data_IF_949808486024
#
_entry.id   IF_949808486024
#
_cell.length_a   1.000
_cell.length_b   1.000
_cell.length_c   1.000
_cell.angle_alpha   90.00
_cell.angle_beta   90.00
_cell.angle_gamma   90.00
#
_symmetry.space_group_name_H-M   'P 1'
#
loop_
_entity.id
_entity.type
_entity.pdbx_description
1 polymer ?
#
# COMPACT_ATOMS: atom_id res chain seq x y z
N UNK A 1 -17.10 25.61 16.05
CA UNK A 1 -16.82 25.61 16.89
C UNK A 1 -15.48 24.08 16.89
N UNK A 2 -14.46 24.83 16.53
CA UNK A 2 -13.14 23.70 16.22
C UNK A 2 -12.92 23.03 17.66
N UNK A 3 -13.01 21.53 17.96
CA UNK A 3 -12.30 21.14 19.19
C UNK A 3 -11.37 21.02 19.02
N UNK A 4 -10.54 21.09 20.08
CA UNK A 4 -8.80 21.55 19.88
C UNK A 4 -8.05 20.68 20.60
N UNK A 5 -7.07 20.19 19.16
CA UNK A 5 -6.00 18.59 18.85
C UNK A 5 -7.33 17.49 19.31
N UNK A 6 -7.78 16.84 18.32
CA UNK A 6 -8.19 15.54 18.67
C UNK A 6 -6.73 14.59 19.27
N UNK A 7 -6.70 14.18 20.27
CA UNK A 7 -5.66 13.43 21.23
C UNK A 7 -4.90 12.85 19.87
N UNK A 8 -3.40 13.13 19.93
CA UNK A 8 -2.38 12.87 19.10
C UNK A 8 -1.86 11.81 20.01
N UNK A 9 -2.69 10.42 20.02
CA UNK A 9 -2.17 9.41 20.61
C UNK A 9 -0.58 8.64 20.61
N UNK A 10 -0.06 8.61 21.64
CA UNK A 10 1.23 7.82 21.53
C UNK A 10 0.89 6.05 20.82
N UNK A 11 1.24 5.96 19.65
CA UNK A 11 0.48 4.75 19.08
C UNK A 11 1.77 3.75 19.23
N UNK A 12 3.03 3.76 19.15
CA UNK A 12 4.25 3.52 19.33
C UNK A 12 5.27 4.03 20.37
N UNK A 13 5.99 3.30 20.78
CA UNK A 13 7.11 3.27 21.86
C UNK A 13 8.11 2.87 21.56
N UNK A 14 9.82 3.76 21.46
CA UNK A 14 11.22 3.24 21.06
C UNK A 14 11.38 3.02 22.52
N UNK A 15 11.85 2.14 22.69
CA UNK A 15 12.32 1.61 23.79
C UNK A 15 14.06 1.16 24.26
N UNK A 16 14.79 1.49 24.57
CA UNK A 16 16.02 1.10 24.75
C UNK A 16 16.69 0.61 26.05
N UNK A 17 16.91 0.01 26.03
CA UNK A 17 17.70 -0.88 27.93
C UNK A 17 16.54 -0.15 28.86
N UNK A 18 15.50 -0.02 28.48
CA UNK A 18 14.37 -0.01 29.84
C UNK A 18 13.90 1.40 29.54
N UNK A 19 14.37 2.11 28.49
CA UNK A 19 14.43 3.60 28.55
C UNK A 19 13.33 3.74 27.20
N UNK A 20 12.23 5.08 27.16
CA UNK A 20 11.65 5.22 26.27
C UNK A 20 12.14 6.39 25.73
N UNK A 21 12.82 6.41 24.66
CA UNK A 21 13.71 7.13 23.96
C UNK A 21 12.85 8.12 22.97
N UNK A 22 11.87 7.42 22.38
CA UNK A 22 10.92 7.95 21.11
C UNK A 22 9.65 7.46 21.76
N UNK A 23 8.66 8.60 20.64
CA UNK A 23 7.44 7.89 20.08
C UNK A 23 6.67 8.74 19.26
N UNK A 24 6.36 7.42 18.81
CA UNK A 24 5.18 7.66 17.51
C UNK A 24 3.91 8.30 17.62
N UNK A 25 3.45 8.85 17.32
CA UNK A 25 1.70 9.39 17.19
C UNK A 25 1.82 8.98 15.69
N UNK A 26 -0.11 9.07 15.86
CA UNK A 26 -0.64 8.76 14.66
C UNK A 26 -2.22 7.96 14.95
N UNK A 27 -2.56 7.62 14.38
CA UNK A 27 -4.20 6.83 14.13
C UNK A 27 -4.42 5.28 13.59
N UNK A 28 -5.09 4.68 14.23
CA UNK A 28 -4.98 3.26 13.48
C UNK A 28 -6.79 2.86 13.81
N UNK A 29 -7.34 2.38 12.71
CA UNK A 29 -8.81 1.42 13.06
C UNK A 29 -8.76 -0.24 12.32
N UNK A 30 -9.62 -0.51 13.23
CA UNK A 30 -10.22 -2.01 13.16
C UNK A 30 -11.29 -1.79 12.51
N UNK A 31 -11.99 -2.44 11.84
CA UNK A 31 -13.06 -3.07 11.06
C UNK A 31 -13.36 -4.24 11.48
N UNK A 32 -15.05 -4.58 12.19
CA UNK A 32 -15.13 -5.61 12.04
C UNK A 32 -15.41 -6.13 10.88
N UNK A 33 -16.02 -7.19 10.92
CA UNK A 33 -16.31 -7.84 9.77
C UNK A 33 -17.83 -7.38 8.46
N UNK A 34 -18.84 -7.29 9.45
CA UNK A 34 -19.69 -6.24 8.68
C UNK A 34 -19.37 -4.66 8.41
N UNK A 35 -18.53 -4.53 8.27
CA UNK A 35 -17.94 -2.99 8.57
C UNK A 35 -17.87 -1.80 9.49
N UNK A 36 -18.59 -2.26 10.27
CA UNK A 36 -18.25 -1.31 11.79
C UNK A 36 -17.38 -0.93 11.89
N UNK A 37 -16.94 0.20 12.78
CA UNK A 37 -15.70 -0.13 13.25
C UNK A 37 -15.75 -0.25 15.20
N UNK A 38 -15.07 -1.59 14.73
CA UNK A 38 -14.92 -2.51 15.98
C UNK A 38 -13.83 -1.34 17.52
N UNK A 39 -12.97 -1.18 17.23
CA UNK A 39 -12.60 0.17 17.61
C UNK A 39 -11.20 0.96 16.72
N UNK A 40 -10.61 2.02 17.63
CA UNK A 40 -10.18 2.86 17.01
C UNK A 40 -8.85 3.72 18.24
N UNK A 41 -8.00 4.20 17.55
CA UNK A 41 -7.02 4.77 18.31
C UNK A 41 -6.31 6.25 17.39
N UNK A 42 -6.63 7.26 18.23
CA UNK A 42 -6.43 8.50 17.88
C UNK A 42 -7.77 8.88 16.47
N UNK A 43 -7.57 10.48 15.67
CA UNK A 43 -8.35 10.80 14.59
C UNK A 43 -8.16 9.80 13.59
N UNK A 44 -9.10 8.80 13.07
CA UNK A 44 -9.61 8.34 11.76
C UNK A 44 -10.35 8.17 11.01
N UNK A 45 -10.92 9.78 11.32
CA UNK A 45 -11.92 10.41 10.11
C UNK A 45 -11.35 11.30 9.75
N UNK A 46 -11.02 12.23 10.02
CA UNK A 46 -10.27 13.34 9.13
C UNK A 46 -9.51 12.91 8.05
N UNK A 47 -9.39 13.54 6.90
CA UNK A 47 -8.54 13.38 5.47
C UNK A 47 -6.81 13.04 5.56
N UNK A 48 -6.56 12.13 5.79
CA UNK A 48 -5.15 11.73 5.42
C UNK A 48 -4.95 11.69 3.64
N UNK A 49 -3.88 11.51 3.29
CA UNK A 49 -3.43 11.32 2.17
C UNK A 49 -3.02 9.58 2.08
N UNK A 50 -3.19 8.93 1.62
CA UNK A 50 -3.19 7.12 1.51
C UNK A 50 -1.23 6.76 0.79
N UNK A 51 -1.46 8.19 0.33
CA UNK A 51 -0.03 7.64 0.00
C UNK A 51 -0.32 6.17 -1.83
N UNK A 52 0.46 5.45 -1.66
CA UNK A 52 0.58 4.02 -2.46
C UNK A 52 -0.32 3.34 -1.67
N UNK A 53 -0.94 3.68 -0.78
CA UNK A 53 -1.87 2.38 -0.44
C UNK A 53 -3.27 2.10 -0.91
N UNK A 54 -3.46 3.42 -1.85
CA UNK A 54 -4.56 3.18 -2.60
C UNK A 54 -4.29 2.46 -4.11
N UNK A 55 -3.30 2.13 -4.01
CA UNK A 55 -3.05 1.35 -5.66
C UNK A 55 -3.85 0.47 -5.82
N UNK A 56 -4.37 -0.52 -5.41
CA UNK A 56 -5.58 -1.47 -5.47
C UNK A 56 -6.53 -0.81 -5.73
N UNK A 57 -7.21 0.30 -5.74
CA UNK A 57 -8.29 1.12 -6.10
C UNK A 57 -8.09 2.12 -6.91
N UNK A 58 -6.71 2.18 -7.35
CA UNK A 58 -6.47 2.88 -8.60
C UNK A 58 -6.43 1.51 -9.62
N UNK A 59 -5.91 0.29 -9.09
CA UNK A 59 -6.02 -0.58 -10.03
C UNK A 59 -7.73 -1.66 -10.42
N UNK A 60 -8.28 -1.02 -9.56
CA UNK A 60 -9.79 -1.21 -9.81
C UNK A 60 -10.48 -0.35 -10.73
N UNK A 61 -10.43 0.77 -10.55
CA UNK A 61 -10.79 1.83 -11.45
C UNK A 61 -10.52 1.23 -13.06
N UNK A 62 -8.73 0.95 -13.25
CA UNK A 62 -8.42 0.14 -14.37
C UNK A 62 -9.18 -0.63 -15.13
N UNK A 63 -9.13 -2.07 -14.20
CA UNK A 63 -10.55 -2.98 -14.46
C UNK A 63 -11.48 -3.57 -14.91
N UNK A 64 -11.94 -2.17 -14.19
CA UNK A 64 -13.76 -1.62 -14.56
C UNK A 64 -13.58 -0.76 -15.86
N UNK A 65 -12.23 -0.02 -16.43
CA UNK A 65 -12.54 0.45 -17.74
C UNK A 65 -12.00 -0.74 -18.45
N UNK A 66 -11.87 -2.01 -18.37
CA UNK A 66 -11.36 -2.73 -19.33
C UNK A 66 -9.85 -3.41 -19.62
N UNK A 67 -8.76 -2.67 -18.60
CA UNK A 67 -7.78 -3.41 -18.29
C UNK A 67 -7.51 -4.55 -17.79
N UNK A 68 -7.29 -5.83 -18.66
CA UNK A 68 -7.34 -7.01 -18.50
C UNK A 68 -5.56 -7.09 -18.36
N UNK A 69 -4.97 -7.49 -17.57
CA UNK A 69 -3.73 -7.93 -16.93
C UNK A 69 -3.78 -9.47 -16.83
N UNK A 70 -2.84 -9.89 -16.98
CA UNK A 70 -2.29 -11.69 -16.19
C UNK A 70 -2.49 -11.14 -14.99
N UNK A 71 -2.27 -12.52 -13.83
CA UNK A 71 -2.44 -11.77 -12.34
C UNK A 71 -1.12 -11.24 -12.18
N UNK A 72 0.06 -12.01 -12.21
CA UNK A 72 1.74 -11.42 -11.78
C UNK A 72 1.53 -9.73 -12.45
N UNK A 73 0.84 -9.43 -13.44
CA UNK A 73 1.00 -7.82 -14.03
C UNK A 73 -0.28 -7.45 -13.30
N UNK A 74 -1.12 -7.99 -12.92
CA UNK A 74 -1.89 -6.82 -12.49
C UNK A 74 -2.18 -6.52 -11.03
N UNK A 75 -1.31 -7.65 -10.42
CA UNK A 75 -0.09 -7.63 -8.37
C UNK A 75 0.34 -6.11 -8.97
N UNK A 76 1.39 -5.88 -9.79
CA UNK A 76 2.21 -5.06 -10.18
C UNK A 76 1.70 -3.60 -10.33
N UNK A 77 0.51 -3.60 -10.99
CA UNK A 77 0.06 -2.25 -11.05
C UNK A 77 -0.46 -2.11 -9.56
N UNK A 78 -0.79 -2.69 -8.86
CA UNK A 78 -1.26 -2.29 -7.67
C UNK A 78 0.19 -2.35 -6.37
N UNK A 79 1.26 -2.00 -7.28
CA UNK A 79 2.92 -1.92 -6.19
C UNK A 79 3.10 -0.72 -6.25
N UNK A 80 4.02 -0.89 -5.11
CA UNK A 80 5.15 0.11 -4.72
C UNK A 80 6.28 -0.63 -4.70
N UNK A 81 6.96 -0.98 -6.32
CA UNK A 81 7.70 -2.56 -6.11
C UNK A 81 9.10 -2.06 -5.49
N UNK A 82 9.86 -3.13 -5.89
CA UNK A 82 11.47 -3.08 -5.04
C UNK A 82 12.04 -2.56 -6.22
N UNK A 83 11.63 -2.97 -7.45
CA UNK A 83 12.60 -2.62 -8.40
C UNK A 83 13.43 -3.65 -9.14
N UNK A 84 13.32 -4.83 -7.94
CA UNK A 84 14.09 -6.09 -8.66
C UNK A 84 13.79 -6.77 -9.81
N UNK A 85 14.56 -7.48 -10.36
CA UNK A 85 14.64 -7.66 -11.82
C UNK A 85 12.65 -8.22 -12.49
N UNK A 86 12.59 -8.82 -11.88
CA UNK A 86 10.97 -9.78 -12.20
C UNK A 86 9.36 -8.46 -12.01
N UNK A 87 10.23 -7.33 -11.08
CA UNK A 87 9.29 -6.39 -11.82
C UNK A 87 9.22 -5.33 -12.70
N UNK A 88 10.95 -4.96 -13.26
CA UNK A 88 10.94 -4.43 -14.14
C UNK A 88 11.12 -4.76 -15.83
N UNK A 89 10.64 -6.24 -15.83
CA UNK A 89 10.47 -7.22 -16.93
C UNK A 89 8.81 -7.19 -17.03
N UNK A 90 8.15 -7.18 -15.65
CA UNK A 90 6.66 -7.41 -15.97
C UNK A 90 6.16 -5.70 -15.92
N UNK A 91 6.73 -4.35 -15.65
CA UNK A 91 6.62 -3.42 -16.50
C UNK A 91 6.97 -3.11 -17.95
N UNK A 92 7.93 -3.70 -18.40
CA UNK A 92 7.99 -3.85 -19.55
C UNK A 92 7.08 -4.45 -20.55
N UNK A 93 6.47 -5.74 -19.88
CA UNK A 93 5.41 -6.71 -20.40
C UNK A 93 4.34 -6.60 -20.47
N UNK A 94 3.90 -5.49 -19.28
CA UNK A 94 2.57 -4.17 -19.93
C UNK A 94 2.57 -3.05 -20.60
N UNK A 95 3.57 -2.57 -20.55
CA UNK A 95 3.97 -1.66 -21.88
C UNK A 95 3.74 -2.02 -23.54
N UNK A 96 4.82 -3.16 -23.43
CA UNK A 96 4.78 -4.00 -24.77
C UNK A 96 3.04 -4.71 -25.36
N UNK A 97 2.51 -4.76 -24.39
CA UNK A 97 1.10 -5.43 -24.23
C UNK A 97 -0.20 -4.95 -24.76
N UNK A 98 0.46 -3.21 -24.39
CA UNK A 98 -0.07 -1.97 -24.87
C UNK A 98 0.82 -1.19 -26.24
N UNK A 99 1.16 -1.92 -26.83
CA UNK A 99 2.31 -1.22 -28.11
C UNK A 99 3.14 -0.09 -27.49
N UNK A 100 3.74 0.31 -26.51
CA UNK A 100 4.82 0.99 -25.82
C UNK A 100 5.78 0.28 -25.52
N UNK A 101 6.83 1.11 -25.04
CA UNK A 101 8.29 0.84 -24.48
C UNK A 101 8.22 1.84 -23.44
N UNK A 102 9.33 1.45 -22.48
CA UNK A 102 9.84 3.15 -21.92
C UNK A 102 9.82 4.06 -21.29
N UNK A 103 9.64 4.38 -22.92
CA UNK A 103 9.57 5.99 -23.37
C UNK A 103 8.59 6.52 -23.04
N UNK A 104 7.31 6.17 -22.94
CA UNK A 104 6.25 6.24 -22.55
C UNK A 104 5.68 6.20 -20.76
N UNK A 105 6.72 5.84 -20.33
CA UNK A 105 6.61 6.49 -18.49
C UNK A 105 7.26 7.65 -18.13
N UNK A 106 6.44 8.03 -17.61
CA UNK A 106 6.39 9.96 -17.35
C UNK A 106 6.67 9.82 -15.17
N UNK A 107 6.79 8.52 -14.78
CA UNK A 107 7.73 8.59 -13.46
C UNK A 107 8.98 9.35 -13.69
N UNK A 108 9.12 10.16 -12.47
CA UNK A 108 10.71 10.56 -12.22
C UNK A 108 11.88 9.21 -12.47
N UNK A 109 12.76 9.92 -12.94
CA UNK A 109 13.92 8.76 -12.78
C UNK A 109 13.81 8.76 -11.46
N UNK A 110 14.50 7.42 -11.22
CA UNK A 110 14.74 7.03 -9.52
C UNK A 110 15.38 5.87 -9.63
N UNK A 111 16.31 5.18 -8.61
CA UNK A 111 17.17 4.51 -8.16
C UNK A 111 15.51 3.36 -7.85
N UNK A 112 16.05 1.57 -8.01
CA UNK A 112 15.42 0.68 -7.35
C UNK A 112 14.91 1.23 -5.92
N UNK A 113 13.74 0.97 -5.12
CA UNK A 113 13.98 0.95 -3.75
C UNK A 113 14.23 -0.25 -2.83
N UNK A 114 14.26 -1.04 -3.45
CA UNK A 114 15.13 -2.14 -2.56
C UNK A 114 16.83 -1.68 -2.50
N UNK A 115 17.37 -1.59 -1.31
CA UNK A 115 18.91 -1.39 -1.40
C UNK A 115 19.28 -2.20 -1.95
N UNK A 116 19.64 -3.67 -1.62
CA UNK A 116 20.47 -4.50 -2.29
C UNK A 116 20.16 -4.24 -4.05
N UNK A 117 19.03 -4.43 -4.73
CA UNK A 117 18.67 -4.07 -6.21
C UNK A 117 19.55 -2.77 -6.48
N UNK A 118 19.30 -1.69 -5.65
CA UNK A 118 20.06 -0.46 -5.69
C UNK A 118 21.41 -0.43 -5.93
N UNK A 119 22.00 -1.45 -4.84
CA UNK A 119 23.28 -1.42 -4.66
C UNK A 119 24.17 -2.11 -6.32
N UNK A 120 23.35 -3.20 -6.33
CA UNK A 120 23.46 -4.16 -7.92
C UNK A 120 23.74 -3.24 -8.99
N UNK A 121 22.81 -2.23 -8.86
CA UNK A 121 22.17 -1.42 -10.21
C UNK A 121 23.87 -0.35 -10.09
N UNK A 122 23.71 0.32 -9.05
CA UNK A 122 24.60 1.46 -8.81
C UNK A 122 26.24 0.74 -9.01
N UNK A 123 26.48 -0.92 -8.72
CA UNK A 123 27.77 -1.60 -8.79
C UNK A 123 28.31 -1.46 -10.25
N UNK A 124 26.84 -1.90 -10.86
CA UNK A 124 27.17 -1.90 -12.38
C UNK A 124 27.09 -1.02 -13.38
N UNK A 125 27.57 0.27 -12.79
CA UNK A 125 27.35 1.75 -13.44
C UNK A 125 25.76 1.62 -14.33
N UNK A 126 24.90 1.38 -13.46
CA UNK A 126 23.47 2.29 -13.93
C UNK A 126 22.81 3.49 -13.31
N UNK A 127 22.19 4.23 -13.95
CA UNK A 127 21.57 5.79 -13.58
C UNK A 127 20.35 5.21 -13.15
N UNK A 128 19.97 6.33 -12.38
CA UNK A 128 18.47 6.13 -12.21
C UNK A 128 17.70 6.16 -14.12
N UNK A 129 16.54 5.57 -13.50
CA UNK A 129 15.37 5.44 -14.80
C UNK A 129 13.97 5.52 -14.54
N UNK A 130 12.93 5.92 -15.33
CA UNK A 130 11.87 5.93 -14.70
C UNK A 130 11.08 4.49 -15.13
N UNK A 131 11.41 3.43 -15.45
CA UNK A 131 11.30 2.11 -15.09
C UNK A 131 11.51 1.53 -13.59
N UNK A 132 12.93 2.09 -13.08
CA UNK A 132 13.35 1.75 -11.66
C UNK A 132 12.55 2.26 -10.56
N UNK A 133 11.49 3.29 -10.85
CA UNK A 133 10.73 4.49 -9.89
C UNK A 133 10.14 3.25 -9.59
N UNK A 134 9.23 3.28 -8.66
CA UNK A 134 8.54 2.26 -7.54
C UNK A 134 7.56 2.15 -8.18
N UNK A 135 6.96 3.22 -9.02
CA UNK A 135 5.22 3.59 -9.15
C UNK A 135 5.46 3.17 -10.98
N UNK A 136 6.40 2.82 -11.33
CA UNK A 136 6.11 2.69 -13.24
C UNK A 136 5.38 1.21 -13.38
N UNK A 137 5.23 0.27 -12.35
CA UNK A 137 4.28 -0.70 -12.89
C UNK A 137 2.58 0.17 -12.48
N UNK A 138 2.48 0.47 -11.68
CA UNK A 138 0.96 1.23 -11.93
C UNK A 138 0.92 2.13 -12.82
N UNK A 139 1.98 3.40 -13.46
CA UNK A 139 1.79 4.02 -14.58
C UNK A 139 1.42 3.21 -16.00
N UNK A 140 2.76 2.06 -16.02
CA UNK A 140 2.07 0.87 -17.31
C UNK A 140 1.38 0.70 -17.31
N UNK A 141 0.21 0.41 -16.27
CA UNK A 141 -1.01 -0.22 -16.24
C UNK A 141 -2.15 0.92 -16.64
N UNK A 142 -1.78 1.92 -16.51
CA UNK A 142 -2.12 3.78 -16.93
C UNK A 142 -2.17 3.72 -17.96
N UNK A 143 -1.12 3.39 -18.55
CA UNK A 143 -0.70 3.83 -19.59
C UNK A 143 -1.41 2.62 -20.86
N UNK A 144 -1.66 1.63 -20.43
CA UNK A 144 -2.22 0.35 -20.73
C UNK A 144 -3.61 0.71 -21.06
N UNK A 145 -4.05 0.91 -19.86
CA UNK A 145 -5.89 1.69 -19.62
C UNK A 145 -5.84 2.29 -20.56
N UNK A 146 -5.12 3.77 -20.74
CA UNK A 146 -5.48 4.66 -21.81
C UNK A 146 -5.82 3.89 -23.15
N UNK A 147 -4.35 3.44 -23.77
CA UNK A 147 -4.55 2.54 -25.06
C UNK A 147 -5.74 1.76 -25.44
N UNK A 148 -6.19 0.98 -24.06
CA UNK A 148 -7.84 0.08 -24.04
C UNK A 148 -9.09 1.36 -24.45
N UNK A 149 -8.31 2.19 -23.95
CA UNK A 149 -9.66 3.23 -23.76
C UNK A 149 -9.97 4.55 -25.38
N UNK A 150 -8.46 3.98 -25.77
CA UNK A 150 -8.12 5.26 -26.88
C UNK A 150 -7.95 6.51 -26.54
N UNK A 151 -7.73 7.08 -25.22
CA UNK A 151 -7.28 8.26 -24.31
C UNK A 151 -5.82 8.32 -24.84
N UNK A 152 -5.37 9.68 -24.78
CA UNK A 152 -4.34 10.11 -24.71
C UNK A 152 -2.87 9.35 -23.64
N UNK A 153 -2.06 9.10 -24.36
CA UNK A 153 -1.03 8.27 -23.46
C UNK A 153 0.17 9.44 -22.91
N UNK A 154 -0.04 10.95 -23.77
CA UNK A 154 0.77 11.43 -23.46
C UNK A 154 0.40 12.32 -22.08
N UNK A 155 -0.60 12.71 -21.81
CA UNK A 155 -1.43 13.26 -20.87
C UNK A 155 -2.12 12.28 -19.37
N UNK A 156 -1.91 11.47 -19.72
CA UNK A 156 -2.65 10.39 -18.72
C UNK A 156 -2.24 10.90 -17.40
N UNK A 157 -1.42 11.93 -17.05
CA UNK A 157 -1.01 12.22 -15.47
C UNK A 157 -1.94 13.33 -14.56
N UNK A 158 -2.63 13.77 -15.71
CA UNK A 158 -3.37 15.49 -15.75
C UNK A 158 -4.18 14.76 -15.15
N UNK A 159 -4.82 15.65 -13.88
CA UNK A 159 -6.08 15.61 -12.97
C UNK A 159 -6.94 15.98 -13.32
N UNK A 160 -7.70 16.43 -15.37
CA UNK A 160 -8.43 16.50 -15.86
C UNK A 160 -8.84 15.20 -16.95
N UNK A 161 -7.37 14.62 -16.73
CA UNK A 161 -7.86 13.77 -18.06
C UNK A 161 -8.66 12.65 -17.36
N UNK A 162 -9.30 11.27 -18.63
CA UNK A 162 -10.37 11.30 -18.07
C UNK A 162 -10.14 9.79 -17.21
N UNK A 163 -8.88 9.60 -17.40
CA UNK A 163 -8.44 7.90 -16.62
C UNK A 163 -8.14 8.48 -14.82
N UNK A 164 -7.97 10.08 -14.87
CA UNK A 164 -7.66 10.48 -13.15
C UNK A 164 -9.00 10.77 -12.42
N UNK A 165 -10.05 11.08 -13.67
CA UNK A 165 -11.11 11.14 -13.30
C UNK A 165 -11.97 10.03 -12.88
N UNK A 166 -12.08 9.26 -13.76
CA UNK A 166 -12.17 7.59 -13.34
C UNK A 166 -11.64 7.02 -12.14
N UNK A 167 -10.74 6.97 -12.02
CA UNK A 167 -9.76 6.73 -10.71
C UNK A 167 -10.41 7.02 -9.41
N UNK A 168 -10.46 8.87 -9.55
CA UNK A 168 -11.29 9.53 -8.46
C UNK A 168 -12.88 9.27 -8.42
N UNK A 169 -13.61 8.88 -9.37
CA UNK A 169 -14.88 8.43 -9.19
C UNK A 169 -15.02 7.41 -8.52
N UNK A 170 -14.18 6.29 -8.85
CA UNK A 170 -14.13 4.85 -8.32
C UNK A 170 -13.78 4.85 -6.96
N UNK A 171 -12.70 5.59 -6.61
CA UNK A 171 -11.69 5.98 -5.31
C UNK A 171 -13.02 6.67 -3.80
N UNK A 172 -13.61 7.61 -4.69
CA UNK A 172 -14.45 7.91 -4.17
C UNK A 172 -16.07 6.69 -3.13
N UNK A 173 -16.10 6.12 -4.36
CA UNK A 173 -17.05 5.04 -4.23
C UNK A 173 -16.68 4.15 -3.76
N UNK A 174 -15.53 3.29 -4.00
CA UNK A 174 -14.81 2.75 -2.87
C UNK A 174 -14.86 2.91 -1.36
N UNK A 175 -14.37 4.01 -0.89
CA UNK A 175 -14.04 4.81 0.25
C UNK A 175 -15.30 4.82 0.76
N UNK A 176 -16.62 4.99 0.06
CA UNK A 176 -17.63 5.83 0.55
C UNK A 176 -17.79 7.03 0.96
N UNK A 177 -16.43 8.05 1.01
CA UNK A 177 -16.60 9.69 0.93
C UNK A 177 -15.72 10.05 -0.30
N UNK A 178 -16.07 11.37 0.14
CA UNK A 178 -16.12 12.66 -1.12
C UNK A 178 -14.54 12.84 -0.50
N UNK A 179 -13.86 13.00 -1.64
CA UNK A 179 -12.46 13.18 -2.09
C UNK A 179 -12.02 15.09 -1.72
N UNK A 180 -11.81 15.17 -0.41
CA UNK A 180 -11.35 16.13 0.16
C UNK A 180 -9.92 17.32 -0.57
N UNK A 181 -9.35 16.60 -1.19
CA UNK A 181 -8.24 17.31 -1.56
C UNK A 181 -7.29 16.11 -2.37
N UNK A 182 -7.39 17.19 -3.78
CA UNK A 182 -6.42 16.17 -4.88
C UNK A 182 -5.48 17.04 -4.81
N UNK A 183 -4.35 16.13 -4.21
CA UNK A 183 -2.56 16.45 -4.31
C UNK A 183 -1.87 16.00 -5.25
N UNK A 184 -0.66 16.02 -5.35
CA UNK A 184 0.06 15.75 -6.22
C UNK A 184 1.27 14.66 -5.84
N UNK A 185 1.41 13.64 -6.33
CA UNK A 185 2.25 12.40 -5.54
C UNK A 185 3.47 12.70 -6.39
N UNK A 186 4.54 11.71 -5.35
CA UNK A 186 5.90 11.72 -6.09
C UNK A 186 6.22 11.10 -7.23
N UNK A 187 5.59 10.25 -7.60
CA UNK A 187 5.29 10.10 -9.29
C UNK A 187 4.52 11.14 -9.91
N UNK A 188 4.30 11.79 -9.37
CA UNK A 188 3.28 13.33 -10.83
C UNK A 188 2.01 13.20 -10.57
N UNK A 189 1.51 11.63 -10.34
CA UNK A 189 -0.13 11.21 -10.89
C UNK A 189 -0.54 11.81 -9.71
N UNK A 190 -2.21 12.02 -9.58
CA UNK A 190 -2.94 12.60 -8.85
C UNK A 190 -3.17 11.77 -7.23
N UNK A 191 -2.96 12.25 -6.20
CA UNK A 191 -3.15 11.77 -5.27
C UNK A 191 -4.52 12.11 -4.46
N UNK A 192 -5.35 11.22 -3.73
CA UNK A 192 -6.41 11.50 -3.35
C UNK A 192 -6.77 11.32 -1.68
N UNK A 193 -7.24 11.73 -1.38
CA UNK A 193 -7.67 11.86 0.46
C UNK A 193 -8.63 10.89 0.66
N UNK A 194 -8.55 10.44 1.73
CA UNK A 194 -9.32 9.47 2.24
C UNK A 194 -9.56 9.73 4.21
N UNK A 195 -10.27 9.13 5.41
CA UNK A 195 -9.55 8.76 6.24
C UNK A 195 -9.36 7.27 6.59
N UNK A 196 -9.00 6.99 7.44
CA UNK A 196 -8.40 5.67 7.72
C UNK A 196 -9.68 4.55 7.72
N UNK A 197 -10.79 5.31 7.49
CA UNK A 197 -12.23 4.09 7.93
C UNK A 197 -12.06 3.97 6.40
N UNK A 198 -12.45 4.99 5.34
CA UNK A 198 -12.64 4.78 4.02
C UNK A 198 -11.65 4.23 3.42
N UNK A 199 -10.52 4.41 3.48
CA UNK A 199 -9.68 3.36 2.81
C UNK A 199 -9.57 1.82 3.47
N UNK A 200 -9.77 1.75 4.72
CA UNK A 200 -9.96 0.18 4.84
C UNK A 200 -11.21 -0.06 4.63
N UNK A 201 -12.47 0.44 4.91
CA UNK A 201 -13.94 -0.19 3.91
C UNK A 201 -13.88 -0.42 2.26
N UNK A 202 -12.50 0.59 1.37
CA UNK A 202 -11.86 0.01 -0.13
C UNK A 202 -11.70 -1.19 -0.23
N UNK A 203 -10.09 -1.54 1.18
CA UNK A 203 -9.77 -2.81 0.95
C UNK A 203 -10.80 -4.35 1.75
N UNK A 204 -11.56 -3.56 2.73
CA UNK A 204 -12.84 -4.28 2.93
C UNK A 204 -13.41 -5.03 1.67
N UNK A 205 -14.21 -3.87 0.75
CA UNK A 205 -14.91 -4.67 -0.29
C UNK A 205 -14.32 -5.49 -1.20
N UNK A 206 -13.11 -5.14 -1.69
CA UNK A 206 -12.27 -6.30 -2.63
C UNK A 206 -11.82 -7.53 -2.09
N UNK A 207 -11.76 -7.66 -0.58
CA UNK A 207 -11.02 -8.78 -0.05
C UNK A 207 -11.90 -9.90 0.30
N UNK A 208 -13.83 -8.95 -0.03
CA UNK A 208 -14.85 -10.32 0.56
C UNK A 208 -15.30 -10.58 -1.21
N UNK A 209 -15.10 -9.64 -2.44
CA UNK A 209 -15.61 -9.93 -3.03
C UNK A 209 -15.56 -11.53 -3.64
N UNK A 210 -16.99 -11.98 -4.24
CA UNK A 210 -17.23 -13.21 -4.84
C UNK A 210 -16.58 -13.15 -6.33
N UNK A 211 -16.59 -12.26 -7.14
CA UNK A 211 -16.55 -11.87 -8.62
C UNK A 211 -15.93 -10.73 -8.72
N UNK A 212 -16.23 -9.95 -10.05
CA UNK A 212 -16.09 -9.15 -10.91
C UNK A 212 -14.46 -8.36 -10.27
N UNK A 213 -14.49 -7.11 -10.79
CA UNK A 213 -13.30 -6.34 -10.43
C UNK A 213 -12.56 -6.43 -9.29
N UNK A 214 -13.53 -6.35 -8.13
CA UNK A 214 -12.50 -6.25 -7.25
C UNK A 214 -12.18 -7.63 -6.41
N UNK A 215 -12.42 -8.74 -7.19
CA UNK A 215 -12.31 -9.95 -6.72
C UNK A 215 -10.70 -10.35 -7.57
N UNK A 216 -11.02 -9.80 -8.95
CA UNK A 216 -9.65 -9.74 -9.48
C UNK A 216 -8.28 -9.62 -8.90
N UNK A 217 -8.65 -8.25 -8.62
CA UNK A 217 -8.05 -7.01 -7.61
C UNK A 217 -7.38 -8.00 -6.47
N UNK A 218 -8.08 -8.72 -6.10
CA UNK A 218 -7.67 -9.72 -4.51
C UNK A 218 -6.80 -10.75 -4.72
N UNK A 219 -7.81 -11.39 -5.94
CA UNK A 219 -6.62 -12.47 -6.10
C UNK A 219 -5.59 -12.53 -6.62
N UNK A 220 -5.40 -11.61 -7.51
CA UNK A 220 -4.38 -11.07 -8.03
C UNK A 220 -3.08 -10.75 -6.94
N UNK A 221 -3.32 -9.70 -5.98
CA UNK A 221 -2.43 -9.67 -5.02
C UNK A 221 -2.00 -10.86 -3.96
N UNK A 222 -3.46 -11.68 -3.87
CA UNK A 222 -3.36 -12.36 -3.26
C UNK A 222 -2.12 -14.05 -3.34
N UNK A 223 -2.07 -13.77 -4.92
CA UNK A 223 -1.33 -15.00 -5.69
C UNK A 223 0.26 -14.74 -5.75
N UNK A 224 0.56 -13.47 -5.92
CA UNK A 224 1.58 -12.53 -6.17
C UNK A 224 2.17 -11.55 -5.26
N UNK A 225 2.03 -11.77 -3.97
CA UNK A 225 2.13 -10.68 -3.05
C UNK A 225 3.80 -9.85 -3.36
N UNK A 226 4.70 -10.30 -3.85
CA UNK A 226 6.00 -10.76 -3.93
C UNK A 226 5.84 -9.80 -5.61
N UNK A 227 5.07 -9.13 -6.09
CA UNK A 227 5.22 -8.38 -7.44
C UNK A 227 4.43 -7.02 -6.53
N UNK A 228 4.10 -7.00 -5.62
CA UNK A 228 3.18 -6.14 -4.43
C UNK A 228 4.01 -5.26 -3.86
N UNK A 229 5.16 -5.77 -3.71
CA UNK A 229 6.05 -5.43 -2.87
C UNK A 229 7.74 -5.60 -2.78
N UNK A 230 7.92 -6.65 -3.21
CA UNK A 230 9.05 -7.38 -3.22
C UNK A 230 9.47 -8.60 -2.45
N UNK A 231 11.13 -8.98 -2.31
CA UNK A 231 11.12 -10.00 -2.31
C UNK A 231 11.84 -10.10 -0.71
N UNK A 232 11.73 -9.17 -0.02
CA UNK A 232 12.05 -9.25 1.28
C UNK A 232 11.68 -8.71 2.33
N UNK A 233 10.37 -7.49 1.89
CA UNK A 233 9.96 -6.62 2.61
C UNK A 233 8.79 -7.09 3.35
N UNK A 234 7.98 -6.17 5.09
CA UNK A 234 7.02 -6.15 5.87
C UNK A 234 5.84 -6.83 5.21
N UNK A 235 5.68 -6.56 4.33
CA UNK A 235 3.96 -6.56 3.24
C UNK A 235 4.32 -8.10 2.57
N UNK A 236 5.49 -8.95 1.99
CA UNK A 236 5.53 -10.00 1.96
C UNK A 236 5.33 -11.08 2.91
N UNK A 237 6.11 -10.82 4.08
CA UNK A 237 6.10 -11.96 4.83
C UNK A 237 4.73 -11.92 6.07
N UNK A 238 4.25 -10.65 5.65
CA UNK A 238 2.87 -10.90 6.32
C UNK A 238 1.90 -11.08 5.61
N UNK A 239 1.81 -11.08 3.90
CA UNK A 239 0.83 -11.51 3.61
C UNK A 239 0.71 -13.25 3.18
N UNK A 240 2.19 -13.72 3.31
CA UNK A 240 2.26 -14.56 3.09
C UNK A 240 1.63 -15.47 4.02
N UNK A 241 1.92 -14.78 5.22
CA UNK A 241 1.21 -15.33 6.99
C UNK A 241 -0.60 -15.54 6.57
N UNK A 242 -1.12 -14.51 5.75
CA UNK A 242 -2.38 -14.72 6.11
C UNK A 242 -2.82 -14.73 4.50
N UNK A 243 -3.08 -16.18 3.99
CA UNK A 243 -3.47 -16.12 2.25
C UNK A 243 -4.27 -15.88 1.60
N UNK A 244 -5.06 -15.73 2.53
CA UNK A 244 -6.64 -14.83 2.34
C UNK A 244 -6.94 -13.59 2.33
N UNK A 245 -5.57 -13.20 2.66
CA UNK A 245 -5.80 -11.47 2.79
C UNK A 245 -5.04 -10.79 2.19
N UNK A 246 -5.63 -9.40 1.73
CA UNK A 246 -4.76 -8.54 1.02
C UNK A 246 -4.44 -7.00 1.69
N UNK A 247 -3.60 -6.60 0.96
CA UNK A 247 -2.47 -5.63 2.19
C UNK A 247 -1.90 -4.72 1.02
N UNK A 248 -1.86 -3.12 1.46
CA UNK A 248 -0.90 -2.19 0.82
C UNK A 248 -0.16 -1.47 1.98
N UNK A 249 1.48 -1.42 2.13
CA UNK A 249 1.78 0.02 2.57
C UNK A 249 2.44 0.95 1.84
N UNK A 250 2.37 2.43 2.18
CA UNK A 250 2.38 3.41 1.91
C UNK A 250 3.81 3.90 1.92
N UNK A 251 3.96 5.46 1.40
CA UNK A 251 4.65 6.23 2.13
C UNK A 251 4.24 6.86 3.22
N UNK A 252 4.88 7.89 4.30
CA UNK A 252 4.73 8.44 5.09
C UNK A 252 4.01 7.21 5.64
N UNK A 253 4.25 5.85 6.20
CA UNK A 253 4.10 5.16 7.13
C UNK A 253 1.95 5.19 6.88
N UNK A 254 1.70 4.76 6.05
CA UNK A 254 0.31 4.34 5.75
C UNK A 254 0.29 2.89 5.71
N UNK A 255 -0.48 2.41 6.36
CA UNK A 255 -1.08 0.69 5.76
C UNK A 255 -2.58 0.20 5.85
N UNK A 256 -2.83 -0.39 4.94
CA UNK A 256 -4.20 -1.18 5.24
C UNK A 256 -3.82 -2.65 5.13
N UNK A 257 -4.20 -3.59 5.70
CA UNK A 257 -4.93 -4.89 5.79
C UNK A 257 -6.19 -5.45 5.04
N UNK A 258 -6.75 -6.13 4.56
CA UNK A 258 -8.15 -6.68 4.65
C UNK A 258 -8.20 -8.29 4.55
N UNK A 259 -8.88 -8.75 5.27
CA UNK A 259 -9.15 -10.21 5.69
C UNK A 259 -10.35 -10.80 4.68
N UNK A 260 -10.24 -11.99 4.04
CA UNK A 260 -11.00 -12.80 3.67
C UNK A 260 -12.65 -13.08 4.43
N UNK A 261 -12.90 -12.61 5.83
CA UNK A 261 -14.27 -12.84 6.75
C UNK A 261 -14.85 -11.12 6.16
N UNK A 262 -14.29 -10.49 5.69
CA UNK A 262 -13.93 -8.84 6.00
C UNK A 262 -13.77 -7.58 7.12
N UNK A 263 -12.70 -8.29 7.86
CA UNK A 263 -12.06 -7.68 9.07
C UNK A 263 -11.12 -6.45 8.32
N UNK A 264 -11.19 -5.44 8.38
CA UNK A 264 -9.73 -4.83 8.29
C UNK A 264 -9.60 -3.76 8.92
N UNK A 265 -8.36 -3.28 8.45
CA UNK A 265 -7.21 -2.86 9.67
C UNK A 265 -6.78 -1.95 8.61
N UNK A 266 -6.64 -0.49 8.96
CA UNK A 266 -5.93 1.12 8.59
C UNK A 266 -4.71 1.78 9.55
N UNK A 267 -3.90 2.11 8.97
CA UNK A 267 -2.86 3.22 10.08
C UNK A 267 -2.29 4.01 9.72
N UNK A 268 -2.08 4.91 10.07
CA UNK A 268 -1.04 5.93 9.76
C UNK A 268 -0.13 6.88 10.95
N UNK A 269 1.02 7.24 10.71
CA UNK A 269 1.72 7.98 11.86
C UNK A 269 2.03 9.11 11.46
N UNK A 270 2.10 9.92 12.31
CA UNK A 270 2.63 11.54 11.94
C UNK A 270 3.65 11.75 11.13
N UNK A 271 4.42 11.18 12.07
CA UNK A 271 5.95 11.43 11.69
C UNK A 271 6.72 10.82 9.98
N UNK A 272 5.72 10.08 9.47
CA UNK A 272 5.95 8.85 8.20
C UNK A 272 7.28 8.12 8.73
N UNK A 273 7.32 7.66 9.98
CA UNK A 273 8.79 6.25 9.68
C UNK A 273 8.10 5.35 9.62
N UNK A 274 8.82 4.31 8.16
CA UNK A 274 8.61 3.54 7.95
C UNK A 274 8.33 2.04 8.99
N UNK A 275 9.65 2.44 10.16
CA UNK A 275 10.05 1.30 10.75
C UNK A 275 9.10 0.99 11.76
N UNK A 276 8.10 1.94 11.96
CA UNK A 276 7.06 1.61 13.18
C UNK A 276 5.98 1.03 12.24
N UNK A 277 5.71 1.03 11.42
CA UNK A 277 4.77 0.31 10.61
C UNK A 277 4.19 -1.38 10.66
N UNK A 278 4.83 -1.95 10.37
CA UNK A 278 4.95 -3.25 10.77
C UNK A 278 4.45 -3.32 12.36
N UNK A 279 5.68 -3.16 13.04
CA UNK A 279 4.60 -3.26 14.88
C UNK A 279 3.59 -3.14 15.26
N UNK A 280 3.14 -1.72 14.05
CA UNK A 280 1.62 -1.41 14.49
C UNK A 280 0.21 -2.39 14.01
N UNK A 281 0.84 -2.62 12.70
CA UNK A 281 0.17 -3.59 12.07
C UNK A 281 -0.50 -5.22 12.66
N UNK A 282 0.98 -5.66 12.97
CA UNK A 282 0.96 -6.94 13.90
C UNK A 282 0.25 -6.76 14.98
N UNK A 283 0.24 -5.42 15.92
CA UNK A 283 -0.52 -5.51 17.23
C UNK A 283 -1.59 -5.68 17.05
N UNK A 284 -2.51 -4.28 15.94
CA UNK A 284 -3.32 -4.49 15.49
C UNK A 284 -4.03 -5.99 14.93
N UNK A 285 -3.52 -6.84 14.18
CA UNK A 285 -4.18 -7.93 13.93
C UNK A 285 -4.18 -8.65 15.53
N UNK A 286 -2.82 -9.02 16.27
CA UNK A 286 -3.11 -9.55 17.26
C UNK A 286 -4.16 -9.31 18.11
N UNK A 287 -4.31 -7.88 17.91
CA UNK A 287 -5.64 -7.24 19.15
C UNK A 287 -7.09 -7.76 18.86
N UNK A 288 -6.83 -8.40 17.66
CA UNK A 288 -8.26 -8.55 16.97
C UNK A 288 -8.30 -10.21 17.02
N UNK A 289 -7.21 -11.00 17.58
CA UNK A 289 -7.08 -12.32 17.13
C UNK A 289 -6.49 -13.38 15.69
N UNK A 290 -5.87 -12.10 15.28
CA UNK A 290 -6.10 -13.10 13.78
C UNK A 290 -4.82 -13.73 13.92
N UNK A 291 -4.00 -13.84 14.88
CA UNK A 291 -2.58 -14.90 14.97
C UNK A 291 -2.86 -16.04 16.02
N UNK A 292 -4.44 -16.35 15.65
CA UNK A 292 -4.98 -17.20 16.69
C UNK A 292 -5.67 -18.34 15.88
N UNK A 293 -6.36 -17.54 14.40
CA UNK A 293 -6.92 -18.09 13.27
C UNK A 293 -5.89 -19.60 12.55
N UNK A 294 -6.73 -20.87 12.78
CA UNK A 294 -5.67 -22.03 12.39
C UNK A 294 -5.86 -21.84 10.46
N UNK A 295 -5.87 -20.88 9.97
CA UNK A 295 -5.45 -20.25 8.62
C UNK A 295 -4.51 -19.26 8.46
N UNK A 296 -3.79 -19.16 9.85
CA UNK A 296 -2.56 -18.04 9.49
C UNK A 296 -1.62 -18.24 10.51
N UNK A 297 -0.46 -18.22 9.34
CA UNK A 297 0.55 -18.07 10.81
C UNK A 297 1.04 -17.19 11.48
N UNK A 298 0.37 -17.95 12.64
CA UNK A 298 0.66 -16.58 13.58
C UNK A 298 1.98 -16.46 14.08
N UNK A 299 2.89 -16.95 14.06
CA UNK A 299 3.93 -16.93 14.52
C UNK A 299 4.80 -16.17 13.69
N UNK A 300 4.79 -15.92 12.32
CA UNK A 300 4.89 -15.03 11.17
C UNK A 300 4.49 -13.63 11.20
N UNK A 301 3.05 -13.13 11.58
CA UNK A 301 2.31 -12.19 12.17
C UNK A 301 2.81 -11.66 13.40
N UNK A 302 3.70 -12.38 14.33
CA UNK A 302 3.90 -11.80 15.27
C UNK A 302 5.59 -11.13 15.24
N UNK A 303 6.61 -12.07 14.49
CA UNK A 303 7.54 -12.32 14.17
C UNK A 303 7.42 -10.57 13.34
N UNK A 304 6.53 -10.73 12.18
CA UNK A 304 6.55 -9.22 11.50
C UNK A 304 6.65 -7.75 12.37
N UNK A 305 6.25 -7.84 13.60
CA UNK A 305 5.99 -6.98 14.32
C UNK A 305 7.44 -6.69 15.41
N UNK A 306 8.03 -7.24 15.37
CA UNK A 306 9.53 -7.99 15.92
C UNK A 306 10.43 -6.71 15.48
N UNK A 307 10.78 -5.76 16.03
CA UNK A 307 11.56 -4.91 15.48
C UNK A 307 12.73 -4.32 16.47
N UNK A 308 13.74 -5.02 16.89
CA UNK A 308 15.06 -5.12 17.59
C UNK A 308 15.86 -4.17 17.47
N UNK A 309 16.19 -3.37 18.73
CA UNK A 309 17.16 -2.08 18.39
C UNK A 309 18.24 -3.08 18.69
N UNK A 310 18.64 -2.53 18.47
CA UNK A 310 20.64 -3.09 18.10
C UNK A 310 21.64 -1.95 18.85
N UNK A 311 22.49 -2.92 19.60
CA UNK A 311 23.21 -2.29 20.36
C UNK A 311 24.97 -3.20 20.05
N UNK A 312 25.99 -2.74 19.29
CA UNK A 312 26.97 -3.55 19.07
C UNK A 312 26.54 -4.86 18.03
N UNK A 313 25.97 -4.46 17.49
CA UNK A 313 25.04 -5.83 17.41
C UNK A 313 23.90 -6.96 17.72
N UNK A 314 23.86 -6.68 19.27
CA UNK A 314 23.14 -7.34 19.85
C UNK A 314 21.82 -6.75 20.25
N UNK A 315 20.09 -7.14 20.52
CA UNK A 315 19.20 -6.86 20.77
C UNK A 315 19.76 -6.33 22.29
N UNK A 316 19.00 -4.87 22.26
CA UNK A 316 19.05 -3.99 23.35
C UNK A 316 17.73 -2.95 23.87
N UNK A 317 16.67 -3.53 23.18
CA UNK A 317 15.36 -2.86 23.00
C UNK A 317 14.09 -3.43 22.06
N UNK A 318 13.38 -2.41 21.82
CA UNK A 318 12.00 -2.60 20.57
C UNK A 318 11.59 -1.17 20.05
N UNK A 319 10.66 -1.55 19.40
CA UNK A 319 9.97 -0.75 18.97
C UNK A 319 8.23 -1.58 19.71
N UNK A 320 7.47 -0.97 20.19
CA UNK A 320 6.49 -1.56 20.48
C UNK A 320 5.13 -0.51 20.44
N UNK A 321 4.30 -1.63 19.98
CA UNK A 321 2.55 -0.94 20.17
C UNK A 321 2.31 0.06 21.43
N UNK A 322 0.90 0.97 21.72
CA UNK A 322 0.73 1.14 22.95
C UNK A 322 -0.75 1.09 22.79
N UNK A 323 -1.45 0.46 22.22
CA UNK A 323 -2.49 -0.37 21.95
C UNK A 323 -2.75 -1.81 22.22
#
# INVERSE_FOLDING_TARGET
>A
MSDPAAARPVVAEIVRSGFVEGRHYGSVVALAADGSVEWSVGDVRSPILPRSCNKPVQALAMVELGLDLPPDLLALACASHSGEDFHLDGVRRILAGAGLDESALQTPPDYPLDDTAKEALIRAGGERSAIAMNCSGKHAAMLATCVVRGWDTATYRASDHPLQQAIGETFARATGEDVAVVAVDGCGAPLLSTSLVGLATAFRAMAVAADGPGHRIASAVRAHPAHVSGSTRDELALLTAMPGAIGKAGAESCYVVALPDGRAFALKTDDGAPRVRPVLMAAALRRAGVDQEDWVDGDAVRRTGELPLLGGGVPVGEIRACF
#
